data_IF_400339443969
#
_entry.id   IF_400339443969
#
_cell.length_a   1.000
_cell.length_b   1.000
_cell.length_c   1.000
_cell.angle_alpha   90.00
_cell.angle_beta   90.00
_cell.angle_gamma   90.00
#
_symmetry.space_group_name_H-M   'P 1'
#
loop_
_entity.id
_entity.type
_entity.pdbx_description
1 polymer ?
#
# COMPACT_ATOMS: atom_id res chain seq x y z
N UNK A 1 11.14 8.44 11.88
CA UNK A 1 10.94 9.97 11.72
C UNK A 1 12.29 10.74 11.28
N UNK A 2 12.96 9.90 10.33
CA UNK A 2 14.12 10.70 9.64
C UNK A 2 14.53 10.23 8.29
N UNK A 3 13.55 9.75 7.27
CA UNK A 3 13.41 8.91 6.11
C UNK A 3 12.42 9.92 5.34
N UNK A 4 12.60 9.96 4.19
CA UNK A 4 11.64 10.63 3.18
C UNK A 4 10.33 9.28 2.78
N UNK A 5 9.02 9.84 2.16
CA UNK A 5 8.07 8.73 2.31
C UNK A 5 8.51 7.22 1.16
N UNK A 6 9.61 7.70 0.36
CA UNK A 6 9.99 7.09 -0.81
C UNK A 6 10.67 5.83 -0.27
N UNK A 7 11.54 6.46 0.79
CA UNK A 7 12.34 5.61 2.12
C UNK A 7 11.96 4.76 2.93
N UNK A 8 10.64 5.20 3.45
CA UNK A 8 9.63 4.47 4.13
C UNK A 8 8.80 3.30 3.50
N UNK A 9 7.95 4.23 2.12
CA UNK A 9 8.15 2.72 1.38
C UNK A 9 8.31 1.66 0.98
N UNK A 10 9.87 1.90 0.49
CA UNK A 10 10.75 0.85 0.57
C UNK A 10 10.96 -0.03 1.30
N UNK A 11 11.11 -0.02 2.52
CA UNK A 11 11.28 -0.28 3.81
C UNK A 11 10.37 -1.12 4.60
N UNK A 12 8.95 -0.31 4.07
CA UNK A 12 7.67 -1.14 4.69
C UNK A 12 8.13 -2.64 3.44
N UNK A 13 7.84 -2.17 2.46
CA UNK A 13 7.88 -3.37 1.46
C UNK A 13 9.13 -4.29 1.58
N UNK A 14 9.97 -4.60 2.40
CA UNK A 14 11.08 -5.21 2.76
C UNK A 14 10.63 -5.95 3.56
N UNK A 15 10.31 -5.23 4.71
CA UNK A 15 10.01 -5.77 6.44
C UNK A 15 8.98 -6.72 6.31
N UNK A 16 7.80 -6.09 5.03
CA UNK A 16 6.22 -6.91 5.03
C UNK A 16 6.93 -8.17 4.12
N UNK A 17 7.09 -7.92 3.34
CA UNK A 17 7.35 -8.49 1.88
C UNK A 17 8.42 -9.22 1.40
N UNK A 18 9.75 -9.27 2.37
CA UNK A 18 10.73 -9.14 1.54
C UNK A 18 10.97 -8.80 -0.13
N UNK A 19 10.45 -7.97 -0.50
CA UNK A 19 10.59 -6.94 -1.20
C UNK A 19 11.48 -6.45 -1.79
N UNK A 20 12.67 -6.33 -1.92
CA UNK A 20 13.63 -5.09 -2.58
C UNK A 20 13.41 -4.26 -3.75
N UNK A 21 13.00 -2.76 -3.94
CA UNK A 21 12.87 -2.03 -4.86
C UNK A 21 13.79 -1.05 -5.27
N UNK A 22 13.77 -0.73 -6.28
CA UNK A 22 14.59 0.38 -6.77
C UNK A 22 13.69 1.88 -6.59
N UNK A 23 13.93 2.66 -5.55
CA UNK A 23 13.24 4.06 -5.73
C UNK A 23 12.93 4.87 -6.54
N UNK A 24 14.01 4.67 -8.09
CA UNK A 24 14.10 5.55 -9.08
C UNK A 24 12.48 5.02 -9.84
N UNK A 25 12.18 4.08 -9.94
CA UNK A 25 10.99 3.03 -10.27
C UNK A 25 9.64 3.46 -9.69
N UNK A 26 9.77 3.68 -8.46
CA UNK A 26 8.97 4.29 -7.57
C UNK A 26 8.05 5.35 -7.68
N UNK A 27 6.87 4.98 -8.68
CA UNK A 27 6.17 5.99 -9.08
C UNK A 27 4.96 6.60 -8.17
N UNK A 28 5.05 8.31 -7.57
CA UNK A 28 4.21 8.81 -6.57
C UNK A 28 2.90 8.70 -7.58
N UNK A 29 1.28 8.64 -6.68
CA UNK A 29 0.02 8.71 -7.90
C UNK A 29 -0.75 10.02 -7.02
N UNK A 30 -1.08 9.40 -5.86
CA UNK A 30 -1.57 10.77 -4.73
C UNK A 30 -1.12 10.32 -3.26
N UNK A 31 -1.94 11.36 -2.34
CA UNK A 31 -2.50 11.56 -1.06
C UNK A 31 -3.33 11.87 -0.58
N UNK A 32 -4.36 11.01 -0.07
CA UNK A 32 -5.37 11.14 0.24
C UNK A 32 -5.42 11.67 2.25
N UNK A 33 -6.47 12.46 2.77
CA UNK A 33 -6.12 11.91 4.23
C UNK A 33 -7.04 10.80 4.91
N UNK A 34 -6.71 10.19 6.08
CA UNK A 34 -7.30 9.36 6.61
C UNK A 34 -7.57 9.54 7.84
N UNK A 35 -8.55 8.65 8.88
CA UNK A 35 -8.89 8.62 10.16
C UNK A 35 -8.15 6.97 10.47
N UNK A 36 -6.86 7.16 11.26
CA UNK A 36 -6.90 5.44 12.09
C UNK A 36 -6.75 5.60 13.05
N UNK A 37 -7.64 4.73 13.80
CA UNK A 37 -8.08 4.67 15.06
C UNK A 37 -7.58 3.52 15.49
N UNK A 38 -6.55 4.01 16.81
CA UNK A 38 -5.62 2.78 17.33
C UNK A 38 -6.13 3.73 19.21
N UNK A 39 -6.36 2.48 20.22
CA UNK A 39 -6.65 2.31 21.00
C UNK A 39 -7.99 3.47 21.56
N UNK A 40 -8.79 3.36 20.95
CA UNK A 40 -9.97 4.90 21.18
C UNK A 40 -9.81 5.96 20.79
N UNK A 41 -8.33 6.31 20.48
CA UNK A 41 -7.83 7.67 19.73
C UNK A 41 -7.92 7.50 18.05
N UNK A 42 -8.38 8.46 17.84
CA UNK A 42 -8.85 8.80 16.30
C UNK A 42 -7.17 9.64 15.75
N UNK A 43 -6.34 8.68 15.17
CA UNK A 43 -5.04 9.83 14.53
C UNK A 43 -5.80 10.13 12.74
N UNK A 44 -5.08 11.49 13.07
CA UNK A 44 -5.40 12.37 11.01
C UNK A 44 -4.14 11.42 10.71
N UNK A 45 -4.52 10.80 9.58
CA UNK A 45 -2.60 10.38 8.69
C UNK A 45 -3.16 10.99 7.68
N UNK A 46 -1.90 10.84 6.99
CA UNK A 46 -1.76 11.37 4.92
C UNK A 46 -1.42 9.93 4.64
N UNK A 47 -2.33 9.15 3.92
CA UNK A 47 -2.00 8.11 3.47
C UNK A 47 -1.51 8.30 1.87
N UNK A 48 -0.03 7.62 1.35
CA UNK A 48 0.58 8.00 0.35
C UNK A 48 0.48 6.81 -0.87
N UNK A 49 0.01 6.86 -1.75
CA UNK A 49 0.07 6.21 -2.44
C UNK A 49 0.95 5.52 -3.68
N UNK A 50 1.32 5.08 -4.23
CA UNK A 50 2.50 4.68 -5.14
C UNK A 50 2.51 3.39 -6.02
N UNK A 51 2.35 3.40 -7.05
CA UNK A 51 2.73 2.47 -7.94
C UNK A 51 4.48 2.16 -8.21
N UNK A 52 4.48 0.38 -8.33
CA UNK A 52 6.04 -0.27 -8.46
C UNK A 52 5.33 -1.27 -9.68
N UNK A 53 6.39 -0.99 -9.96
CA UNK A 53 5.98 -2.45 -11.03
C UNK A 53 6.87 -3.60 -11.27
N UNK A 54 6.89 -4.57 -11.28
CA UNK A 54 7.56 -5.59 -10.99
C UNK A 54 8.00 -6.59 -12.35
N UNK A 55 8.72 -7.06 -12.75
CA UNK A 55 9.05 -7.72 -14.11
C UNK A 55 8.52 -8.93 -13.67
N UNK A 56 8.31 -10.04 -12.92
CA UNK A 56 7.67 -11.00 -12.52
C UNK A 56 6.41 -11.20 -11.43
N UNK A 57 5.77 -12.08 -11.80
CA UNK A 57 4.88 -12.36 -10.29
C UNK A 57 5.44 -13.37 -9.71
N UNK A 58 5.84 -12.95 -8.24
CA UNK A 58 6.27 -13.03 -7.27
C UNK A 58 5.68 -14.09 -6.09
N UNK A 59 6.67 -14.93 -5.27
CA UNK A 59 5.53 -15.41 -4.12
C UNK A 59 6.25 -15.05 -3.17
N UNK A 60 5.28 -14.33 -1.84
CA UNK A 60 5.27 -13.25 -1.19
C UNK A 60 6.21 -14.32 0.13
N UNK A 61 7.18 -13.51 0.52
CA UNK A 61 7.68 -14.40 1.92
C UNK A 61 7.19 -13.63 2.85
N UNK A 62 6.11 -14.09 3.83
CA UNK A 62 5.75 -13.15 4.84
C UNK A 62 6.83 -12.97 5.76
N UNK A 63 6.48 -11.44 6.29
CA UNK A 63 7.10 -11.16 8.14
C UNK A 63 5.58 -12.18 8.53
N UNK A 64 5.56 -13.29 8.62
CA UNK A 64 4.22 -13.54 9.73
C UNK A 64 3.95 -12.48 11.21
N UNK A 65 4.86 -11.80 11.52
CA UNK A 65 4.82 -11.17 12.84
C UNK A 65 3.89 -9.24 12.25
N UNK A 66 4.09 -9.39 11.24
CA UNK A 66 3.03 -8.21 10.76
C UNK A 66 1.65 -8.63 9.96
N UNK A 67 1.68 -8.93 8.90
CA UNK A 67 0.80 -9.76 8.00
C UNK A 67 0.43 -11.48 8.24
N UNK A 68 -0.34 -11.52 7.78
CA UNK A 68 -1.50 -13.01 8.17
C UNK A 68 -1.39 -13.26 6.60
N UNK A 69 -1.63 -12.44 5.87
CA UNK A 69 -1.33 -13.79 4.38
C UNK A 69 -1.54 -12.21 3.13
N UNK A 70 -1.01 -12.93 2.04
CA UNK A 70 -0.80 -12.22 0.84
C UNK A 70 -1.99 -12.59 -0.71
N UNK A 71 -2.80 -11.56 -0.97
CA UNK A 71 -3.50 -12.34 -2.26
C UNK A 71 -3.04 -11.15 -3.27
N UNK A 72 -2.79 -12.05 -4.93
CA UNK A 72 -2.41 -11.54 -5.96
C UNK A 72 -4.27 -11.17 -6.22
N UNK A 73 -4.50 -10.30 -6.62
CA UNK A 73 -6.23 -10.21 -7.17
C UNK A 73 -5.75 -9.30 -8.28
N UNK A 74 -6.87 -9.69 -9.23
CA UNK A 74 -6.90 -8.89 -10.54
C UNK A 74 -7.10 -7.67 -10.22
N UNK A 75 -7.27 -6.35 -11.27
CA UNK A 75 -7.71 -5.51 -10.50
C UNK A 75 -8.82 -5.12 -10.89
N UNK A 76 -9.67 -5.67 -11.95
CA UNK A 76 -11.27 -5.81 -12.11
C UNK A 76 -11.82 -6.16 -11.43
N UNK A 77 -11.42 -7.55 -10.19
CA UNK A 77 -11.80 -8.07 -9.13
C UNK A 77 -11.44 -7.25 -7.88
N UNK A 78 -10.77 -6.12 -7.55
CA UNK A 78 -10.88 -5.90 -6.30
C UNK A 78 -12.11 -4.89 -5.94
N UNK A 79 -12.82 -5.76 -4.98
CA UNK A 79 -14.06 -5.39 -4.47
C UNK A 79 -13.19 -3.98 -3.31
N UNK A 80 -14.03 -3.30 -3.31
CA UNK A 80 -13.49 -1.78 -2.26
C UNK A 80 -14.37 -1.97 -1.10
N UNK A 81 -15.34 -2.66 -0.47
CA UNK A 81 -15.58 -3.21 0.70
C UNK A 81 -14.49 -4.50 1.44
N UNK A 82 -13.73 -4.91 0.59
CA UNK A 82 -12.28 -5.40 1.16
C UNK A 82 -11.37 -4.47 2.19
N UNK A 83 -11.37 -3.26 1.39
CA UNK A 83 -10.50 -2.82 2.24
C UNK A 83 -10.92 -1.73 3.53
N UNK A 84 -9.88 -1.74 4.69
CA UNK A 84 -10.17 -1.72 5.76
C UNK A 84 -10.20 0.14 5.77
N UNK A 85 -9.61 0.94 5.08
CA UNK A 85 -9.80 2.48 5.38
C UNK A 85 -10.07 3.18 4.10
N UNK A 86 -10.62 4.13 4.29
CA UNK A 86 -11.58 4.98 3.38
C UNK A 86 -10.84 5.83 2.38
N UNK A 87 -9.37 5.88 2.70
CA UNK A 87 -8.61 7.06 1.75
C UNK A 87 -8.25 5.57 0.43
N UNK A 88 -8.23 4.75 1.10
CA UNK A 88 -7.83 3.11 0.25
C UNK A 88 -8.87 3.07 -0.83
N UNK A 89 -10.10 3.02 -0.68
CA UNK A 89 -11.31 2.87 -0.81
C UNK A 89 -11.89 4.17 -2.30
N UNK A 90 -11.03 5.58 -1.89
CA UNK A 90 -11.42 6.61 -2.51
C UNK A 90 -10.35 6.48 -3.78
N UNK A 91 -8.63 5.94 -3.15
CA UNK A 91 -7.69 5.81 -4.35
C UNK A 91 -8.51 4.81 -4.97
N UNK A 92 -8.52 3.75 -4.78
CA UNK A 92 -9.15 2.43 -6.06
C UNK A 92 -10.48 2.69 -6.71
N UNK A 93 -11.47 3.54 -6.40
CA UNK A 93 -12.64 4.21 -7.07
C UNK A 93 -11.82 4.64 -8.48
N UNK A 94 -11.20 6.23 -8.37
CA UNK A 94 -10.50 6.87 -9.17
C UNK A 94 -9.75 6.09 -9.92
N UNK A 95 -8.84 5.15 -9.15
CA UNK A 95 -7.69 4.36 -9.98
C UNK A 95 -7.83 3.72 -11.10
N UNK A 96 -9.26 2.52 -10.59
CA UNK A 96 -9.24 1.85 -11.41
C UNK A 96 -10.52 2.06 -12.73
N UNK A 97 -10.99 3.24 -12.79
CA UNK A 97 -11.33 4.08 -14.41
C UNK A 97 -10.40 4.10 -14.83
N UNK A 98 -9.41 3.84 -15.04
CA UNK A 98 -8.09 4.17 -16.07
C UNK A 98 -7.76 2.78 -16.75
N UNK A 99 -8.67 1.85 -16.25
CA UNK A 99 -8.66 0.01 -16.75
C UNK A 99 -9.88 0.04 -16.98
#
# INVERSE_FOLDING_TARGET
PKESAEHACKRELFEELQLEIDIENLNYLTSLPNVYQYKEIDYNTIDLFYEYNVPEKFEVSLALSEISETHWIPLKEINLDDLAFDSQKIFFKEYLKNF
#
